data_IF_153432111261
#
_entry.id   IF_153432111261
#
_cell.length_a   1.000
_cell.length_b   1.000
_cell.length_c   1.000
_cell.angle_alpha   90.00
_cell.angle_beta   90.00
_cell.angle_gamma   90.00
#
_symmetry.space_group_name_H-M   'P 1'
#
loop_
_entity.id
_entity.type
_entity.pdbx_description
1 polymer ?
#
# COMPACT_ATOMS: atom_id res chain seq x y z
N UNK A 1 -9.59 2.86 4.70
CA UNK A 1 -9.51 1.49 4.96
C UNK A 1 -8.24 1.60 6.30
N UNK A 2 -9.05 0.26 6.48
CA UNK A 2 -7.84 -0.40 7.29
C UNK A 2 -7.00 -0.84 6.85
N UNK A 3 -6.40 -1.64 7.36
CA UNK A 3 -4.93 -2.36 6.71
C UNK A 3 -4.81 -4.31 6.22
N UNK A 4 -6.82 -4.32 6.37
CA UNK A 4 -6.81 -5.45 5.83
C UNK A 4 -7.50 -5.58 4.99
N UNK A 5 -8.44 -4.06 5.02
CA UNK A 5 -8.96 -3.95 3.42
C UNK A 5 -8.07 -3.29 2.38
N UNK A 6 -6.95 -2.56 2.90
CA UNK A 6 -6.15 -2.08 1.73
C UNK A 6 -5.21 -3.04 1.17
N UNK A 7 -4.63 -4.38 2.06
CA UNK A 7 -4.02 -5.47 1.41
C UNK A 7 -5.16 -6.56 0.45
N UNK A 8 -6.28 -6.04 0.79
CA UNK A 8 -6.62 -6.76 -0.48
C UNK A 8 -6.86 -6.16 -1.63
N UNK A 9 -7.29 -4.94 -1.33
CA UNK A 9 -7.16 -3.92 -2.70
C UNK A 9 -5.59 -4.05 -4.08
N UNK A 10 -4.97 -3.78 -2.34
CA UNK A 10 -3.57 -4.17 -3.20
C UNK A 10 -3.69 -5.52 -3.87
N UNK A 11 -4.06 -6.16 -2.89
CA UNK A 11 -3.36 -7.97 -3.55
C UNK A 11 -4.22 -8.20 -4.98
N UNK A 12 -5.21 -7.26 -5.10
CA UNK A 12 -5.92 -7.23 -6.52
C UNK A 12 -5.21 -6.98 -7.49
N UNK A 13 -5.10 -5.42 -7.30
CA UNK A 13 -4.28 -4.57 -8.33
C UNK A 13 -3.12 -5.05 -8.71
N UNK A 14 -2.38 -5.49 -7.80
CA UNK A 14 -0.58 -5.51 -8.23
C UNK A 14 -1.32 -7.05 -9.26
N UNK A 15 -2.33 -8.42 -8.97
CA UNK A 15 -2.32 -9.51 -9.29
C UNK A 15 -3.13 -8.81 -11.45
N UNK A 16 -3.98 -7.84 -11.21
CA UNK A 16 -4.47 -7.73 -12.68
C UNK A 16 -2.94 -6.40 -13.71
N UNK A 17 -1.82 -6.57 -12.25
CA UNK A 17 -1.39 -5.26 -13.42
C UNK A 17 -0.19 -5.94 -14.01
N UNK A 18 -0.37 -7.02 -13.26
CA UNK A 18 0.48 -8.58 -13.98
C UNK A 18 0.15 -9.00 -15.19
N UNK A 19 -1.53 -9.01 -14.71
CA UNK A 19 -2.03 -10.39 -16.48
C UNK A 19 -2.73 -10.90 -15.69
N UNK A 20 -3.09 -11.24 -14.42
CA UNK A 20 -3.43 -12.06 -13.63
C UNK A 20 -4.96 -12.28 -14.28
N UNK A 21 -5.61 -13.55 -14.23
CA UNK A 21 -6.62 -14.04 -14.49
C UNK A 21 -7.72 -13.34 -13.32
N UNK A 22 -8.90 -12.76 -13.09
CA UNK A 22 -9.88 -12.97 -12.26
C UNK A 22 -10.25 -14.18 -11.77
N UNK A 23 -10.43 -15.16 -12.15
CA UNK A 23 -10.57 -16.23 -11.37
C UNK A 23 -9.54 -16.66 -10.31
N UNK A 24 -7.82 -16.37 -11.12
CA UNK A 24 -6.89 -16.61 -9.69
C UNK A 24 -7.17 -15.85 -8.72
N UNK A 25 -6.91 -14.30 -9.24
CA UNK A 25 -7.09 -13.43 -8.22
C UNK A 25 -8.59 -13.51 -7.40
N UNK A 26 -9.72 -13.96 -7.70
CA UNK A 26 -10.16 -14.11 -6.62
C UNK A 26 -9.68 -15.84 -5.60
N UNK A 27 -9.44 -16.76 -6.35
CA UNK A 27 -9.10 -17.54 -5.36
C UNK A 27 -7.50 -17.09 -4.27
N UNK A 28 -6.89 -16.07 -4.91
CA UNK A 28 -6.03 -15.41 -3.86
C UNK A 28 -6.48 -14.98 -2.90
N UNK A 29 -7.29 -14.07 -3.33
CA UNK A 29 -8.15 -13.38 -2.14
C UNK A 29 -9.06 -14.02 -1.27
N UNK A 30 -9.70 -15.03 -1.82
CA UNK A 30 -10.18 -15.55 -0.84
C UNK A 30 -9.45 -16.84 0.27
N UNK A 31 -8.06 -17.16 -0.30
CA UNK A 31 -7.23 -17.63 0.37
C UNK A 31 -6.65 -16.60 1.49
N UNK A 32 -6.25 -15.32 1.18
CA UNK A 32 -5.83 -14.46 1.64
C UNK A 32 -6.63 -13.50 3.28
N UNK A 33 -8.05 -13.90 3.22
CA UNK A 33 -8.85 -13.81 4.05
C UNK A 33 -8.90 -14.50 4.90
N UNK A 34 -9.20 -16.32 4.16
CA UNK A 34 -8.64 -17.17 5.43
C UNK A 34 -7.59 -16.69 6.24
N UNK A 35 -5.85 -16.71 5.70
CA UNK A 35 -5.30 -16.51 6.47
C UNK A 35 -5.13 -15.51 6.98
N UNK A 36 -5.49 -13.85 6.72
CA UNK A 36 -6.04 -13.06 7.69
C UNK A 36 -7.41 -12.96 8.65
N UNK A 37 -7.96 -14.18 8.69
CA UNK A 37 -9.11 -14.51 9.77
C UNK A 37 -8.40 -15.00 10.86
N UNK A 38 -7.59 -15.85 10.53
CA UNK A 38 -6.43 -16.77 11.73
C UNK A 38 -5.53 -15.65 12.67
N UNK A 39 -4.83 -15.06 11.44
CA UNK A 39 -4.14 -14.48 12.25
C UNK A 39 -4.59 -12.93 13.15
N UNK A 40 -6.33 -12.45 13.28
CA UNK A 40 -6.50 -12.05 13.80
C UNK A 40 -7.52 -12.83 14.79
N UNK A 41 -7.87 -13.58 15.02
CA UNK A 41 -8.89 -14.36 15.92
C UNK A 41 -7.56 -15.08 16.55
N UNK A 42 -6.44 -15.82 16.38
CA UNK A 42 -5.61 -16.80 17.14
C UNK A 42 -4.60 -16.32 17.68
N UNK A 43 -3.98 -15.70 18.93
CA UNK A 43 -3.78 -14.81 19.72
C UNK A 43 -2.37 -15.50 19.89
N UNK A 44 -2.28 -17.38 20.25
CA UNK A 44 -1.24 -18.08 20.42
C UNK A 44 -0.76 -18.15 18.54
N UNK A 45 0.67 -17.12 18.47
CA UNK A 45 1.33 -17.61 17.32
C UNK A 45 1.56 -18.80 17.12
N UNK A 46 2.16 -19.91 18.06
CA UNK A 46 2.25 -21.35 17.40
C UNK A 46 0.86 -22.10 17.17
N UNK A 47 -0.81 -21.69 17.83
CA UNK A 47 -1.82 -22.43 17.27
C UNK A 47 -2.27 -21.80 15.68
N UNK A 48 -1.48 -20.30 15.81
CA UNK A 48 -2.15 -19.70 14.33
C UNK A 48 -0.82 -19.95 13.19
N UNK A 49 0.46 -20.38 13.63
CA UNK A 49 0.99 -21.66 12.29
C UNK A 49 0.53 -22.48 12.33
N UNK A 50 0.14 -23.35 13.18
CA UNK A 50 -0.53 -25.15 12.40
C UNK A 50 -1.78 -24.44 11.84
N UNK A 51 -2.37 -23.97 12.07
CA UNK A 51 -3.69 -24.05 11.02
C UNK A 51 -3.07 -23.36 9.81
N UNK A 52 -2.64 -21.95 9.66
CA UNK A 52 -2.06 -21.33 8.39
C UNK A 52 -1.52 -22.63 7.60
N UNK A 53 0.01 -23.09 8.08
CA UNK A 53 0.13 -24.75 7.61
C UNK A 53 -1.04 -25.41 6.63
N UNK A 54 -1.67 -25.39 7.60
CA UNK A 54 -3.02 -26.90 7.04
C UNK A 54 -3.33 -26.50 5.86
N UNK A 55 -3.66 -24.68 5.77
CA UNK A 55 -4.55 -24.42 4.55
C UNK A 55 -3.11 -24.54 3.59
N UNK A 56 -2.36 -24.03 3.81
CA UNK A 56 -1.50 -23.70 2.93
C UNK A 56 -1.08 -25.14 1.98
N UNK A 57 -1.25 -25.76 3.07
CA UNK A 57 -0.68 -27.55 2.53
C UNK A 57 -1.72 -28.10 1.73
N UNK A 58 -3.07 -27.50 2.42
CA UNK A 58 -4.55 -28.08 1.29
C UNK A 58 -4.76 -27.44 -0.24
N UNK A 59 -4.12 -25.96 -0.26
CA UNK A 59 -4.12 -25.68 -1.22
C UNK A 59 -3.08 -26.39 -2.35
N UNK A 60 -1.80 -26.60 -1.62
CA UNK A 60 -0.06 -27.03 -2.06
C UNK A 60 -0.56 -28.68 -2.67
N UNK A 61 -1.56 -28.88 -1.96
CA UNK A 61 -1.47 -30.73 -2.29
C UNK A 61 -2.74 -30.77 -3.73
N UNK A 62 -3.71 -29.79 -3.78
CA UNK A 62 -4.14 -30.00 -5.08
C UNK A 62 -3.59 -29.36 -6.26
N UNK A 63 -2.47 -28.88 -6.28
CA UNK A 63 -1.78 -28.50 -7.38
C UNK A 63 -0.75 -29.42 -7.74
N UNK A 64 -0.76 -29.70 -9.35
CA UNK A 64 0.38 -31.00 -9.89
C UNK A 64 1.30 -30.07 -10.03
N UNK A 65 2.59 -30.07 -8.95
CA UNK A 65 4.04 -29.49 -8.75
C UNK A 65 5.13 -30.73 -9.29
N UNK A 66 5.84 -30.24 -9.58
CA UNK A 66 7.40 -31.10 -9.31
C UNK A 66 7.80 -30.47 -8.51
N UNK A 67 8.90 -31.63 -7.69
CA UNK A 67 9.46 -32.12 -6.08
C UNK A 67 10.04 -30.38 -5.66
N UNK A 68 10.96 -29.89 -6.82
CA UNK A 68 11.52 -28.32 -7.02
C UNK A 68 10.39 -27.04 -6.46
N UNK A 69 9.11 -27.53 -7.10
CA UNK A 69 8.17 -26.26 -6.72
C UNK A 69 7.46 -26.15 -5.63
N UNK A 70 7.14 -28.03 -5.16
CA UNK A 70 7.07 -27.52 -3.58
C UNK A 70 8.03 -27.35 -2.79
N UNK A 71 9.29 -27.60 -2.82
CA UNK A 71 10.11 -27.03 -2.17
C UNK A 71 10.16 -25.47 -1.92
N UNK A 72 10.09 -25.18 -3.41
CA UNK A 72 9.83 -23.32 -3.22
C UNK A 72 8.17 -23.06 -2.89
N UNK A 73 7.63 -23.28 -3.05
CA UNK A 73 5.76 -23.42 -2.16
C UNK A 73 6.43 -23.42 -0.88
N UNK A 74 6.96 -24.37 -0.29
CA UNK A 74 7.21 -24.78 1.26
C UNK A 74 8.14 -23.28 1.55
N UNK A 75 8.98 -22.96 1.32
CA UNK A 75 9.91 -21.97 1.67
C UNK A 75 9.47 -20.82 1.37
N UNK A 76 8.78 -20.73 0.47
CA UNK A 76 7.46 -18.98 0.31
C UNK A 76 6.33 -19.75 1.28
N UNK A 77 5.93 -20.44 1.90
CA UNK A 77 4.74 -20.58 2.32
C UNK A 77 5.25 -20.51 4.53
N UNK A 78 6.57 -20.46 4.49
CA UNK A 78 7.57 -20.41 5.38
C UNK A 78 7.22 -18.97 5.78
N UNK A 79 8.11 -17.95 4.72
CA UNK A 79 8.54 -17.15 5.01
C UNK A 79 7.00 -15.78 5.16
N UNK A 80 5.81 -16.39 4.69
CA UNK A 80 4.63 -15.68 4.75
C UNK A 80 4.31 -15.46 5.78
N UNK A 81 4.14 -17.38 6.59
CA UNK A 81 3.69 -17.27 7.64
C UNK A 81 4.27 -16.45 9.03
N UNK A 82 5.87 -16.79 8.45
CA UNK A 82 6.59 -16.04 9.56
C UNK A 82 6.33 -14.06 9.38
N UNK A 83 6.42 -13.60 8.43
CA UNK A 83 6.02 -12.27 7.91
C UNK A 83 4.20 -11.83 8.57
N UNK A 84 3.54 -12.70 8.45
CA UNK A 84 1.87 -12.28 8.86
C UNK A 84 1.83 -12.71 10.55
N UNK A 85 2.69 -13.48 10.67
CA UNK A 85 2.37 -13.66 12.18
C UNK A 85 3.10 -12.75 12.95
N UNK A 86 3.72 -11.71 12.50
CA UNK A 86 4.75 -11.20 13.31
C UNK A 86 3.66 -10.31 13.87
N UNK A 87 4.28 -9.26 14.94
CA UNK A 87 3.78 -8.08 15.56
C UNK A 87 3.34 -6.85 15.09
N UNK A 88 4.18 -6.89 14.11
CA UNK A 88 3.64 -5.27 13.00
C UNK A 88 2.75 -5.98 11.81
N UNK A 89 2.70 -7.02 11.71
CA UNK A 89 1.42 -7.31 11.05
C UNK A 89 0.01 -7.80 11.41
N UNK A 90 -0.07 -8.21 12.69
CA UNK A 90 -1.17 -8.27 13.58
C UNK A 90 -1.58 -6.93 13.74
N UNK A 91 -0.79 -5.76 14.38
CA UNK A 91 -1.33 -5.01 14.40
C UNK A 91 -1.90 -4.26 12.83
N UNK A 92 -0.97 -4.24 12.21
CA UNK A 92 -1.12 -3.50 10.68
C UNK A 92 -2.63 -3.67 10.55
N UNK A 93 -3.09 -5.43 10.55
CA UNK A 93 -4.46 -5.72 9.80
C UNK A 93 -5.45 -5.03 10.18
N UNK A 94 -5.45 -4.82 11.53
CA UNK A 94 -6.56 -3.58 12.14
C UNK A 94 -6.45 -2.65 12.73
N UNK A 95 -5.18 -2.05 12.35
CA UNK A 95 -4.77 -0.60 11.99
C UNK A 95 -6.17 0.23 11.64
N UNK A 96 -6.39 1.35 11.85
CA UNK A 96 -7.20 2.30 10.82
C UNK A 96 -6.57 3.58 11.40
N UNK A 97 -5.96 4.15 10.20
CA UNK A 97 -4.95 5.10 10.23
C UNK A 97 -5.80 6.46 10.74
N UNK A 98 -6.98 6.69 10.25
CA UNK A 98 -7.85 8.04 10.35
C UNK A 98 -8.15 8.79 12.08
N UNK A 99 -8.05 7.77 12.80
CA UNK A 99 -7.91 8.88 14.43
C UNK A 99 -6.33 9.07 14.11
N UNK A 100 -5.35 8.79 13.45
CA UNK A 100 -4.23 9.01 13.57
C UNK A 100 -3.90 10.08 12.63
N UNK A 101 -4.52 10.38 11.58
CA UNK A 101 -4.27 11.48 10.52
C UNK A 101 -5.53 12.63 11.10
N UNK A 102 -6.45 12.46 11.92
CA UNK A 102 -7.09 13.60 12.39
C UNK A 102 -6.30 14.39 13.87
N UNK A 103 -4.71 13.99 14.13
CA UNK A 103 -4.55 14.51 14.68
C UNK A 103 -3.10 15.18 14.47
N UNK A 104 -2.97 15.23 12.61
CA UNK A 104 -2.57 16.04 12.53
C UNK A 104 -2.84 17.53 11.81
N UNK A 105 -1.72 18.79 12.64
CA UNK A 105 -1.99 20.35 12.61
C UNK A 105 -0.79 20.69 11.55
N UNK A 106 0.19 20.21 11.35
CA UNK A 106 0.87 20.82 10.11
C UNK A 106 0.25 20.59 8.97
N UNK A 107 0.90 21.93 8.34
CA UNK A 107 0.88 21.82 6.73
C UNK A 107 0.53 20.12 6.03
N UNK A 108 0.30 20.11 5.43
CA UNK A 108 -0.12 18.22 4.53
C UNK A 108 0.21 18.70 2.87
N UNK A 109 1.20 17.88 2.24
CA UNK A 109 0.80 17.68 0.93
C UNK A 109 1.00 15.91 1.08
N UNK A 110 -0.20 15.48 0.22
CA UNK A 110 -0.72 14.25 0.09
C UNK A 110 -0.82 13.99 -1.55
N UNK A 111 0.24 12.84 -1.69
CA UNK A 111 0.81 12.73 -3.15
C UNK A 111 0.57 11.45 -3.38
N UNK A 112 0.18 10.71 -4.71
CA UNK A 112 0.26 9.46 -4.93
C UNK A 112 0.50 9.65 -6.51
N UNK A 113 0.47 8.61 -7.06
CA UNK A 113 0.87 8.38 -8.47
C UNK A 113 -0.42 7.50 -8.94
N UNK A 114 -0.63 7.93 -10.37
CA UNK A 114 -1.95 7.63 -10.99
C UNK A 114 -1.79 6.14 -10.88
N UNK A 115 -1.04 5.64 -11.05
CA UNK A 115 -0.32 4.47 -11.55
C UNK A 115 0.11 3.21 -10.37
N UNK A 116 -0.31 3.84 -9.30
CA UNK A 116 -0.24 3.21 -8.00
C UNK A 116 -1.04 2.06 -7.72
N UNK A 117 -0.50 0.67 -8.24
CA UNK A 117 -1.18 -0.44 -7.52
C UNK A 117 -0.76 -1.22 -6.42
N UNK A 118 -0.05 -0.56 -5.29
CA UNK A 118 0.36 -0.82 -3.87
C UNK A 118 -0.47 0.10 -3.08
N UNK A 119 -0.25 1.50 -3.41
CA UNK A 119 -1.39 2.48 -2.53
C UNK A 119 -1.98 2.91 -3.29
N UNK A 120 -3.41 2.92 -3.97
CA UNK A 120 -4.49 3.46 -5.13
C UNK A 120 -4.92 4.55 -4.54
N UNK A 121 -4.16 5.04 -5.42
CA UNK A 121 -4.67 6.99 -5.18
C UNK A 121 -5.99 7.42 -4.90
N UNK A 122 -6.45 6.59 -5.49
CA UNK A 122 -8.82 7.24 -5.47
C UNK A 122 -8.94 6.91 -3.70
N UNK A 123 -8.84 5.68 -3.64
CA UNK A 123 -9.09 5.24 -2.34
C UNK A 123 -7.96 6.12 -1.14
N UNK A 124 -6.89 6.16 -1.41
CA UNK A 124 -6.03 6.94 -0.25
C UNK A 124 -5.95 7.92 -0.48
N UNK A 125 -6.09 8.99 -1.39
CA UNK A 125 -6.21 10.48 -1.66
C UNK A 125 -7.31 10.99 -0.66
N UNK A 126 -8.50 9.89 -1.45
CA UNK A 126 -9.70 10.56 -0.67
C UNK A 126 -10.06 10.33 1.14
N UNK A 127 -9.18 9.03 1.66
CA UNK A 127 -9.43 9.24 3.20
C UNK A 127 -8.31 9.79 4.06
N UNK A 128 -7.43 10.41 3.08
CA UNK A 128 -6.60 11.23 4.02
C UNK A 128 -7.51 12.56 3.80
N UNK A 129 -7.73 13.01 2.72
CA UNK A 129 -8.58 14.18 2.60
C UNK A 129 -9.78 14.34 3.78
N UNK A 130 -10.48 13.29 3.81
CA UNK A 130 -11.82 13.41 4.85
C UNK A 130 -11.42 13.26 6.15
N UNK A 131 -9.93 12.84 6.32
CA UNK A 131 -9.59 12.98 7.61
C UNK A 131 -8.95 14.48 7.92
N UNK A 132 -8.42 14.82 7.19
CA UNK A 132 -7.56 16.42 7.41
C UNK A 132 -9.04 17.08 7.15
N UNK A 133 -10.25 17.32 6.52
CA UNK A 133 -11.58 18.04 6.96
C UNK A 133 -11.70 17.92 8.43
N UNK A 134 -12.54 16.48 8.73
CA UNK A 134 -12.64 16.11 9.90
C UNK A 134 -12.21 16.69 11.30
N UNK A 135 -10.87 16.99 10.86
CA UNK A 135 -9.84 17.69 12.06
C UNK A 135 -9.86 19.03 11.69
N UNK A 136 -10.51 19.66 11.48
CA UNK A 136 -10.48 21.17 11.18
C UNK A 136 -8.79 21.08 10.55
N UNK A 137 -8.08 20.67 10.06
CA UNK A 137 -6.87 21.10 9.60
C UNK A 137 -7.07 21.36 7.76
N UNK A 138 -7.14 22.73 7.35
CA UNK A 138 -7.39 23.69 6.06
C UNK A 138 -6.39 23.50 5.24
N UNK A 139 -4.82 23.73 5.66
CA UNK A 139 -3.93 24.09 5.03
C UNK A 139 -3.34 22.40 4.68
N UNK A 140 -3.89 21.78 3.61
CA UNK A 140 -3.75 20.78 3.01
C UNK A 140 -3.53 20.84 1.47
N UNK A 141 -2.86 20.36 0.68
CA UNK A 141 -2.80 20.08 -0.50
C UNK A 141 -3.00 18.54 -0.72
N UNK A 142 -3.99 18.23 -1.97
CA UNK A 142 -3.85 16.90 -2.42
C UNK A 142 -3.85 16.91 -4.02
N UNK A 143 -2.90 15.85 -4.24
CA UNK A 143 -2.72 15.58 -5.45
C UNK A 143 -2.04 14.25 -5.93
N UNK A 144 -2.93 13.56 -6.68
CA UNK A 144 -3.15 12.85 -7.77
C UNK A 144 -2.16 13.07 -9.02
N UNK A 145 -0.66 12.35 -9.03
CA UNK A 145 0.33 12.81 -10.09
C UNK A 145 0.10 12.00 -11.70
N UNK A 146 -0.16 12.31 -12.49
CA UNK A 146 -0.64 11.38 -13.45
C UNK A 146 0.94 10.93 -14.15
N UNK A 147 0.48 10.15 -14.63
CA UNK A 147 1.09 8.75 -15.32
C UNK A 147 2.40 7.95 -13.86
N UNK A 148 2.69 8.60 -12.78
CA UNK A 148 3.18 7.84 -12.11
C UNK A 148 3.17 7.05 -11.45
N UNK A 149 4.00 5.60 -11.30
CA UNK A 149 3.86 4.66 -10.61
C UNK A 149 4.15 4.73 -8.60
N UNK A 150 4.05 3.81 -7.98
CA UNK A 150 4.07 3.77 -6.28
C UNK A 150 5.53 4.63 -6.03
N UNK A 151 6.55 4.60 -7.37
CA UNK A 151 7.97 4.55 -6.33
C UNK A 151 7.81 6.68 -6.59
N UNK A 152 6.83 7.21 -7.45
CA UNK A 152 6.44 8.57 -8.52
C UNK A 152 7.51 8.20 -9.36
N UNK A 153 7.96 7.06 -10.38
CA UNK A 153 8.41 6.84 -11.37
C UNK A 153 7.49 7.13 -12.76
N UNK A 154 7.77 7.46 -13.77
CA UNK A 154 6.67 7.20 -15.05
C UNK A 154 6.94 5.56 -15.43
N UNK A 155 5.53 5.32 -15.22
CA UNK A 155 5.45 3.89 -15.44
C UNK A 155 3.77 3.71 -16.67
N UNK A 156 4.35 2.49 -17.14
CA UNK A 156 3.35 2.47 -18.58
C UNK A 156 2.23 1.73 -17.47
N UNK A 157 2.12 1.05 -16.66
CA UNK A 157 0.82 0.11 -16.10
C UNK A 157 1.10 0.61 -14.59
N UNK A 158 2.23 0.47 -13.90
CA UNK A 158 2.21 0.21 -12.87
C UNK A 158 2.91 -1.08 -11.92
N UNK A 159 2.99 -1.55 -13.16
CA UNK A 159 3.32 -3.37 -12.20
C UNK A 159 4.77 -3.05 -11.65
N UNK A 160 5.32 -3.85 -10.59
CA UNK A 160 6.22 -4.11 -10.09
C UNK A 160 7.12 -4.43 -10.73
N UNK A 161 7.14 -5.56 -12.19
CA UNK A 161 7.91 -6.15 -13.12
C UNK A 161 8.37 -4.80 -13.48
N UNK A 162 7.81 -3.58 -14.12
CA UNK A 162 8.26 -2.48 -14.42
C UNK A 162 9.79 -1.44 -13.83
N UNK A 163 10.10 -1.98 -12.49
CA UNK A 163 10.33 -1.15 -11.89
C UNK A 163 12.20 -2.09 -11.85
N UNK A 164 12.46 -3.17 -12.58
CA UNK A 164 13.90 -3.18 -12.59
C UNK A 164 14.48 -2.76 -14.32
N UNK A 165 13.16 -2.27 -14.85
CA UNK A 165 13.27 -0.91 -16.47
C UNK A 165 13.37 0.14 -16.20
N UNK A 166 12.90 0.38 -15.28
CA UNK A 166 12.92 1.88 -15.17
C UNK A 166 13.91 2.26 -14.60
N UNK A 167 14.65 3.19 -15.60
CA UNK A 167 15.91 4.00 -15.18
C UNK A 167 15.76 5.25 -14.32
N UNK A 168 14.77 5.72 -14.17
CA UNK A 168 14.57 6.71 -13.97
C UNK A 168 14.15 6.64 -12.30
N UNK A 169 15.11 7.22 -11.08
CA UNK A 169 14.44 7.29 -9.83
C UNK A 169 13.27 7.43 -9.38
N UNK A 170 13.26 8.97 -9.44
CA UNK A 170 12.03 9.60 -9.42
C UNK A 170 11.58 10.73 -9.92
N UNK A 171 10.43 10.92 -10.44
CA UNK A 171 9.91 11.82 -11.25
C UNK A 171 10.46 13.31 -10.95
N UNK A 172 11.39 14.11 -12.11
CA UNK A 172 11.26 15.22 -11.93
C UNK A 172 10.36 16.45 -11.40
N UNK A 173 9.54 15.58 -12.15
CA UNK A 173 7.80 16.59 -11.68
C UNK A 173 7.59 16.38 -10.26
N UNK A 174 7.45 15.33 -10.08
CA UNK A 174 7.25 14.89 -8.57
C UNK A 174 8.24 15.61 -7.83
N UNK A 175 9.33 15.64 -7.99
CA UNK A 175 10.42 16.49 -7.16
C UNK A 175 9.81 17.94 -7.15
N UNK A 176 9.47 18.08 -8.34
CA UNK A 176 9.32 19.85 -8.67
C UNK A 176 7.98 20.01 -7.59
N UNK A 177 7.30 19.56 -7.49
CA UNK A 177 5.97 19.62 -7.10
C UNK A 177 5.78 19.72 -5.28
N UNK A 178 6.64 18.64 -5.09
CA UNK A 178 7.26 18.75 -3.14
C UNK A 178 7.98 19.51 -3.50
N UNK A 179 9.34 20.35 -3.75
CA UNK A 179 9.86 21.42 -3.64
C UNK A 179 8.99 23.26 -3.85
N UNK A 180 8.54 23.14 -4.61
CA UNK A 180 7.44 24.33 -4.97
C UNK A 180 6.65 24.37 -3.73
N UNK A 181 5.94 23.65 -3.43
CA UNK A 181 5.16 23.06 -2.21
C UNK A 181 5.96 23.28 -0.81
N UNK A 182 6.97 23.09 -0.46
CA UNK A 182 7.75 23.29 0.94
C UNK A 182 7.98 24.55 0.53
N UNK A 183 8.34 25.09 -0.40
CA UNK A 183 8.66 26.50 -0.72
C UNK A 183 7.94 27.42 -0.55
N UNK A 184 6.51 27.04 -0.79
CA UNK A 184 5.44 27.90 -1.21
C UNK A 184 4.70 27.71 0.92
N UNK A 185 5.11 27.06 1.36
CA UNK A 185 4.34 26.89 2.96
C UNK A 185 5.65 27.67 4.13
N UNK A 186 6.94 27.80 3.43
CA UNK A 186 8.31 28.15 4.16
C UNK A 186 8.18 29.83 4.20
N UNK A 187 7.92 30.17 2.82
CA UNK A 187 8.17 31.40 2.77
C UNK A 187 7.41 32.62 3.48
N UNK A 188 8.26 33.60 3.99
CA UNK A 188 7.91 34.40 4.75
C UNK A 188 6.59 35.40 3.78
N UNK A 189 5.30 35.81 4.12
CA UNK A 189 4.52 36.26 2.90
C UNK A 189 4.68 37.91 4.12
N UNK A 190 4.99 37.65 5.00
CA UNK A 190 5.71 39.45 5.61
C UNK A 190 6.34 40.08 4.54
N UNK A 191 7.44 39.38 3.89
CA UNK A 191 8.58 40.08 3.13
C UNK A 191 8.15 40.80 1.83
N UNK A 192 7.36 40.34 1.76
CA UNK A 192 6.79 40.76 0.03
C UNK A 192 6.24 41.64 0.00
N UNK A 193 6.19 41.83 1.08
CA UNK A 193 4.97 43.48 1.12
C UNK A 193 5.65 44.89 1.34
N UNK A 194 7.29 44.36 1.14
CA UNK A 194 8.10 46.24 1.60
C UNK A 194 8.09 46.31 -0.26
N UNK A 195 7.36 46.60 -0.66
CA UNK A 195 7.10 47.64 -1.68
C UNK A 195 8.44 48.99 -1.29
N UNK A 196 9.54 49.17 -1.96
CA UNK A 196 9.61 50.62 -1.95
C UNK A 196 9.13 51.15 -3.09
N UNK A 197 8.01 51.90 -2.27
CA UNK A 197 8.06 53.47 -2.74
C UNK A 197 8.89 54.44 -3.09
#
# INVERSE_FOLDING_TARGET
LIGEEILYLQTELIARAEGVSDEVIAKNLSLQEQMFTIVKEEKDSISAEKRLRTILEDVTSKLELSEKEKEMAEAKAEAQIKSILSPWFRYFLTYDPRPTLMKVKCPVLAINGQKDVQVPPKENLSAIEEALKLAGNNNYTIKELPGLNHLFQTAQTGSLSEYARIEETISPTALKIMSDWILEQTQDKSISDCGCQ
#
